data_IF_341627569707
#
_entry.id   IF_341627569707
#
_cell.length_a   1.000
_cell.length_b   1.000
_cell.length_c   1.000
_cell.angle_alpha   90.00
_cell.angle_beta   90.00
_cell.angle_gamma   90.00
#
_symmetry.space_group_name_H-M   'P 1'
#
loop_
_entity.id
_entity.type
_entity.pdbx_description
1 polymer ?
#
# COMPACT_ATOMS: atom_id res chain seq x y z
N UNK A 1 -3.62 -2.88 9.08
CA UNK A 1 -3.40 -2.26 10.66
C UNK A 1 -3.37 -1.00 10.51
N UNK A 2 -3.79 -0.06 11.45
CA UNK A 2 -3.99 1.52 11.78
C UNK A 2 -2.68 1.97 11.91
N UNK A 3 -1.59 1.83 11.49
CA UNK A 3 -0.05 2.28 12.16
C UNK A 3 0.38 3.00 10.47
N UNK A 4 -0.42 3.36 9.77
CA UNK A 4 0.15 4.05 8.96
C UNK A 4 0.90 5.71 9.15
N UNK A 5 0.21 6.27 9.52
CA UNK A 5 1.11 7.62 10.47
C UNK A 5 0.57 7.60 11.63
N UNK A 6 1.94 7.96 12.38
CA UNK A 6 1.83 7.98 14.04
C UNK A 6 1.66 9.59 14.18
N UNK A 7 1.63 10.18 15.38
CA UNK A 7 1.79 11.36 16.46
C UNK A 7 1.55 10.79 18.14
N UNK A 8 2.38 11.86 18.88
CA UNK A 8 2.27 11.42 20.16
C UNK A 8 1.80 12.83 20.95
N UNK A 9 1.22 13.91 20.36
CA UNK A 9 0.88 14.93 20.75
C UNK A 9 -0.69 14.44 21.42
N UNK A 10 -0.55 14.64 22.59
CA UNK A 10 -1.63 14.77 23.71
C UNK A 10 -2.27 13.06 23.76
N UNK A 11 -1.48 12.43 23.40
CA UNK A 11 -2.02 10.97 23.20
C UNK A 11 -0.74 10.22 22.37
N UNK A 12 -0.77 8.92 22.42
CA UNK A 12 -0.65 7.78 21.09
C UNK A 12 -1.70 7.97 19.88
N UNK A 13 -1.34 8.34 18.71
CA UNK A 13 -1.99 8.01 17.81
C UNK A 13 -2.00 7.43 16.60
N UNK A 14 -2.52 6.86 16.45
CA UNK A 14 -2.21 6.05 15.10
C UNK A 14 -3.67 5.89 14.17
N UNK A 15 -3.06 6.51 12.94
CA UNK A 15 -4.03 6.51 11.76
C UNK A 15 -3.61 5.49 10.92
N UNK A 16 -5.08 4.91 10.77
CA UNK A 16 -4.74 3.79 8.97
C UNK A 16 -5.39 4.76 7.79
N UNK A 17 -5.73 4.17 6.99
CA UNK A 17 -6.39 3.95 5.41
C UNK A 17 -7.64 4.42 6.01
N UNK A 18 -8.35 4.10 6.70
CA UNK A 18 -9.64 3.66 7.00
C UNK A 18 -9.92 3.45 8.70
N UNK A 19 -8.89 3.59 9.50
CA UNK A 19 -9.91 3.49 10.99
C UNK A 19 -8.07 4.37 11.47
N UNK A 20 -8.98 5.34 12.42
CA UNK A 20 -7.92 5.50 13.01
C UNK A 20 -8.00 5.61 14.77
N UNK A 21 -7.32 5.09 15.45
CA UNK A 21 -7.10 4.58 16.74
C UNK A 21 -6.20 5.82 17.48
N UNK A 22 -6.39 6.69 18.53
CA UNK A 22 -7.02 7.46 19.70
C UNK A 22 -5.92 6.81 20.82
N UNK A 23 -5.19 6.74 21.79
CA UNK A 23 -4.80 6.56 23.10
C UNK A 23 -4.72 7.59 24.01
N UNK A 24 -5.03 8.25 24.55
CA UNK A 24 -5.29 9.20 25.56
C UNK A 24 -4.47 8.48 26.65
N UNK A 25 -3.51 9.18 27.51
CA UNK A 25 -2.47 8.63 28.60
C UNK A 25 -3.14 7.77 29.91
N UNK A 26 -2.98 6.54 30.11
CA UNK A 26 -3.34 6.20 30.93
C UNK A 26 -5.18 5.46 30.87
N UNK A 27 -5.33 5.32 29.32
CA UNK A 27 -6.68 4.90 28.87
C UNK A 27 -6.49 4.03 27.84
N UNK A 28 -7.95 3.10 27.65
CA UNK A 28 -7.79 2.38 26.60
C UNK A 28 -8.02 2.72 25.20
N UNK A 29 -7.51 2.33 24.44
CA UNK A 29 -7.63 3.18 23.19
C UNK A 29 -8.80 2.97 22.60
N UNK A 30 -9.19 4.13 21.72
CA UNK A 30 -10.64 3.83 21.08
C UNK A 30 -10.22 4.02 19.77
N UNK A 31 -10.93 3.66 18.54
CA UNK A 31 -10.52 3.02 17.37
C UNK A 31 -11.77 3.61 16.75
N UNK A 32 -11.73 4.53 15.70
CA UNK A 32 -13.40 4.89 15.24
C UNK A 32 -12.84 5.03 13.37
N UNK A 33 -14.08 5.00 12.50
CA UNK A 33 -13.77 5.21 11.33
C UNK A 33 -14.15 6.70 11.21
N UNK A 34 -13.39 7.58 10.99
CA UNK A 34 -13.40 8.96 10.69
C UNK A 34 -14.52 9.19 9.06
N UNK A 35 -15.31 9.75 9.41
CA UNK A 35 -16.91 10.19 8.71
C UNK A 35 -16.51 11.77 8.16
N UNK A 36 -16.50 12.17 7.24
CA UNK A 36 -16.20 11.50 6.25
C UNK A 36 -14.73 10.93 5.38
N UNK A 37 -15.20 9.47 4.64
CA UNK A 37 -13.54 8.49 4.57
C UNK A 37 -12.92 10.04 3.78
N UNK A 38 -11.53 10.02 3.48
CA UNK A 38 -11.16 10.87 2.34
C UNK A 38 -11.19 9.85 1.07
N UNK A 39 -11.30 10.62 0.20
CA UNK A 39 -11.13 9.57 -1.03
C UNK A 39 -9.98 8.98 -2.07
N UNK A 40 -8.82 9.96 -1.54
CA UNK A 40 -7.85 9.68 -1.84
C UNK A 40 -6.68 8.20 -0.86
N UNK A 41 -7.58 8.44 0.49
CA UNK A 41 -6.94 7.00 0.93
C UNK A 41 -8.09 5.84 0.75
N UNK A 42 -9.18 6.03 0.68
CA UNK A 42 -10.19 4.73 -0.12
C UNK A 42 -9.38 4.44 -1.31
N UNK A 43 -9.01 5.34 -2.26
CA UNK A 43 -8.52 4.85 -3.25
C UNK A 43 -7.01 4.02 -3.50
N UNK A 44 -6.65 4.45 -2.35
CA UNK A 44 -4.88 3.84 -2.22
C UNK A 44 -5.67 2.92 -2.00
N UNK A 45 -6.59 2.21 -0.40
CA UNK A 45 -7.00 0.94 -0.07
C UNK A 45 -7.50 0.13 -1.26
N UNK A 46 -8.35 0.76 -2.15
CA UNK A 46 -8.33 -0.11 -3.28
C UNK A 46 -7.54 -0.84 -4.31
N UNK A 47 -6.87 0.49 -4.18
CA UNK A 47 -5.31 -0.21 -5.21
C UNK A 47 -4.98 -0.89 -4.58
N UNK A 48 -4.59 -1.08 -3.44
CA UNK A 48 -3.89 -1.87 -2.78
C UNK A 48 -4.53 -3.43 -2.70
N UNK A 49 -5.29 -3.42 -2.52
CA UNK A 49 -6.55 -4.90 -2.48
C UNK A 49 -6.38 -5.43 -3.47
N UNK A 50 -6.44 -4.29 -4.82
CA UNK A 50 -6.43 -5.01 -6.50
C UNK A 50 -5.51 -5.73 -6.82
N UNK A 51 -3.93 -4.85 -5.87
CA UNK A 51 -2.56 -4.88 -6.34
C UNK A 51 -2.26 -6.41 -5.52
N UNK A 52 -2.82 -6.89 -4.68
CA UNK A 52 -3.04 -7.96 -4.13
C UNK A 52 -3.43 -8.97 -4.57
N UNK A 53 -4.48 -8.53 -5.03
CA UNK A 53 -5.51 -10.35 -5.78
C UNK A 53 -4.62 -10.17 -6.85
N UNK A 54 -4.10 -9.13 -7.68
CA UNK A 54 -3.69 -9.31 -8.88
C UNK A 54 -2.27 -10.38 -8.74
N UNK A 55 -1.12 -9.94 -7.42
CA UNK A 55 0.01 -10.62 -7.12
C UNK A 55 -0.71 -12.19 -7.22
N UNK A 56 -1.54 -12.05 -6.37
CA UNK A 56 -1.98 -13.88 -5.73
C UNK A 56 -2.42 -14.79 -6.58
N UNK A 57 -2.69 -13.64 -7.92
CA UNK A 57 -3.55 -14.92 -8.82
C UNK A 57 -1.84 -14.97 -9.93
N UNK A 58 -1.08 -13.74 -9.88
CA UNK A 58 0.72 -14.39 -10.71
C UNK A 58 0.67 -15.32 -10.10
N UNK A 59 1.24 -15.22 -8.73
CA UNK A 59 1.74 -16.52 -8.28
C UNK A 59 1.18 -17.77 -8.30
N UNK A 60 0.16 -17.56 -8.27
CA UNK A 60 -1.12 -19.18 -8.74
C UNK A 60 -0.69 -19.30 -9.93
N UNK A 61 -0.64 -18.44 -11.31
CA UNK A 61 -0.28 -18.84 -12.36
C UNK A 61 1.11 -19.27 -12.91
N UNK A 62 2.07 -18.72 -11.86
CA UNK A 62 3.18 -18.71 -12.55
C UNK A 62 3.84 -20.47 -11.39
N UNK A 63 2.73 -20.99 -10.43
CA UNK A 63 2.84 -22.18 -10.00
C UNK A 63 2.43 -23.36 -10.93
N UNK A 64 1.13 -22.75 -11.73
CA UNK A 64 0.56 -23.41 -12.99
C UNK A 64 1.52 -23.72 -13.98
N UNK A 65 2.50 -22.80 -14.32
CA UNK A 65 3.29 -22.29 -15.49
C UNK A 65 4.57 -23.56 -15.70
N UNK A 66 4.64 -24.23 -14.54
CA UNK A 66 5.68 -25.14 -14.59
C UNK A 66 5.04 -26.56 -14.97
N UNK A 67 3.78 -26.74 -15.13
CA UNK A 67 3.34 -27.64 -16.40
C UNK A 67 2.99 -26.91 -17.52
N UNK A 68 2.42 -25.83 -17.80
CA UNK A 68 1.81 -25.55 -19.10
C UNK A 68 2.35 -23.60 -19.27
N UNK A 69 3.42 -24.28 -20.03
CA UNK A 69 4.23 -22.73 -20.25
C UNK A 69 3.32 -21.46 -20.86
N UNK A 70 2.40 -22.26 -21.76
CA UNK A 70 1.62 -20.61 -21.94
C UNK A 70 0.68 -19.73 -21.28
N UNK A 71 0.31 -20.37 -20.20
CA UNK A 71 0.00 -19.53 -18.92
C UNK A 71 1.17 -18.09 -18.42
N UNK A 72 2.51 -18.16 -18.80
CA UNK A 72 3.45 -17.46 -18.29
C UNK A 72 3.12 -15.61 -18.86
N UNK A 73 2.62 -15.53 -20.27
CA UNK A 73 2.38 -14.22 -20.87
C UNK A 73 1.30 -14.05 -20.18
N UNK A 74 0.26 -14.52 -19.33
CA UNK A 74 -0.69 -14.08 -18.54
C UNK A 74 -0.71 -13.60 -17.41
N UNK A 75 0.40 -14.16 -16.52
CA UNK A 75 1.02 -13.82 -15.35
C UNK A 75 2.31 -12.32 -15.22
N UNK A 76 2.44 -12.18 -16.48
CA UNK A 76 3.22 -11.06 -16.48
C UNK A 76 2.49 -9.57 -17.14
N UNK A 77 1.71 -10.24 -17.34
CA UNK A 77 0.61 -9.17 -17.42
C UNK A 77 -0.09 -8.59 -16.19
N UNK A 78 -0.39 -9.38 -15.70
CA UNK A 78 -1.27 -9.34 -14.04
C UNK A 78 -0.17 -9.10 -13.42
N UNK A 79 1.20 -9.44 -13.24
CA UNK A 79 1.98 -8.75 -12.48
C UNK A 79 2.33 -6.81 -13.18
N UNK A 80 2.78 -6.55 -13.55
CA UNK A 80 2.45 -5.81 -14.76
C UNK A 80 1.81 -4.82 -13.92
N UNK A 81 0.39 -5.54 -14.06
CA UNK A 81 -1.10 -4.33 -13.91
C UNK A 81 -0.84 -4.37 -12.45
N UNK A 82 -0.47 -5.53 -11.33
CA UNK A 82 0.16 -5.16 -9.83
C UNK A 82 1.24 -3.96 -8.99
N UNK A 83 2.30 -3.75 -10.03
CA UNK A 83 3.19 -2.91 -9.97
C UNK A 83 2.41 -2.04 -10.25
N UNK A 84 1.49 -1.23 -11.11
CA UNK A 84 1.03 -0.22 -11.52
C UNK A 84 0.10 0.58 -10.40
N UNK A 85 -0.91 -0.59 -9.91
CA UNK A 85 -1.50 -0.46 -8.97
C UNK A 85 -0.77 -0.29 -7.60
N UNK A 86 0.01 -0.98 -7.23
CA UNK A 86 0.62 -0.20 -6.16
C UNK A 86 1.68 0.98 -6.30
N UNK A 87 2.56 1.48 -7.36
CA UNK A 87 2.77 2.49 -7.75
C UNK A 87 1.68 3.72 -7.33
N UNK A 88 0.17 3.55 -7.92
CA UNK A 88 -1.03 4.30 -7.70
C UNK A 88 -0.90 4.47 -6.54
N UNK A 89 -0.58 3.57 -5.61
CA UNK A 89 -1.16 3.59 -4.12
C UNK A 89 -0.27 4.41 -3.43
N UNK A 90 0.97 4.10 -3.92
CA UNK A 90 2.15 4.90 -3.24
C UNK A 90 2.15 6.18 -3.64
N UNK A 91 1.44 6.84 -4.75
CA UNK A 91 1.46 8.43 -5.03
C UNK A 91 0.68 8.96 -4.34
N UNK A 92 -0.76 8.55 -4.31
CA UNK A 92 -2.12 9.04 -3.92
C UNK A 92 -2.18 8.90 -2.12
N UNK A 93 -1.46 7.94 -1.91
CA UNK A 93 -1.37 8.06 -0.19
C UNK A 93 -0.88 9.61 0.18
N UNK A 94 0.32 9.80 0.09
CA UNK A 94 1.16 11.02 0.42
C UNK A 94 0.47 12.18 -0.10
N UNK A 95 -0.31 12.81 -1.56
CA UNK A 95 -1.60 13.45 -1.65
C UNK A 95 -2.31 14.17 -0.77
N UNK A 96 -3.31 12.78 -0.15
CA UNK A 96 -3.47 13.05 1.17
C UNK A 96 -3.83 13.99 2.54
N UNK A 97 -2.56 13.76 2.67
CA UNK A 97 -1.99 14.64 4.16
C UNK A 97 -2.34 15.82 4.77
N UNK A 98 -2.45 16.71 3.11
CA UNK A 98 -3.15 18.20 3.31
C UNK A 98 -4.61 18.02 3.83
N UNK A 99 -4.88 17.31 4.94
CA UNK A 99 -5.95 17.42 5.62
C UNK A 99 -6.26 18.05 6.94
N UNK A 100 -7.46 18.55 7.18
CA UNK A 100 -7.11 19.82 8.56
C UNK A 100 -6.83 18.77 9.73
N UNK A 101 -7.27 17.40 10.11
CA UNK A 101 -6.94 16.78 10.90
C UNK A 101 -5.19 16.49 11.25
N UNK A 102 -4.60 16.37 9.77
CA UNK A 102 -3.06 16.30 10.14
C UNK A 102 -2.43 17.79 9.95
N UNK A 103 -2.97 18.61 9.09
CA UNK A 103 -2.19 20.10 8.75
C UNK A 103 -1.26 19.94 8.31
N UNK A 104 -1.00 19.10 7.52
CA UNK A 104 0.10 18.92 6.36
C UNK A 104 -0.37 19.93 5.14
N UNK A 105 1.13 19.81 4.51
CA UNK A 105 0.73 19.98 2.72
C UNK A 105 0.82 18.91 2.15
N UNK A 106 0.73 18.43 0.96
CA UNK A 106 0.29 17.50 0.01
C UNK A 106 1.97 16.56 -0.04
N UNK A 107 2.26 15.70 0.08
CA UNK A 107 3.65 14.52 0.19
C UNK A 107 4.51 15.30 1.40
N UNK A 108 4.03 16.47 2.06
CA UNK A 108 4.89 17.16 3.25
C UNK A 108 4.06 16.89 5.01
N UNK A 109 4.52 15.68 5.95
CA UNK A 109 4.12 15.36 7.18
C UNK A 109 4.48 17.16 7.87
N UNK A 110 3.70 17.55 8.47
CA UNK A 110 4.36 18.26 9.65
C UNK A 110 5.16 17.80 10.55
N UNK A 111 6.03 18.38 11.58
CA UNK A 111 7.39 17.78 12.34
C UNK A 111 6.09 16.69 13.49
N UNK A 112 5.45 16.94 13.83
CA UNK A 112 4.53 16.19 14.83
C UNK A 112 4.47 15.11 14.26
N UNK A 113 3.64 14.61 13.24
CA UNK A 113 3.79 13.67 12.49
C UNK A 113 4.70 12.46 11.89
N UNK A 114 4.75 11.23 12.38
CA UNK A 114 5.66 10.04 11.67
C UNK A 114 5.08 9.19 10.59
N UNK A 115 5.59 8.72 9.58
CA UNK A 115 5.18 7.48 9.05
C UNK A 115 5.52 6.35 9.72
N UNK A 116 4.55 5.80 10.06
CA UNK A 116 3.79 4.49 10.53
C UNK A 116 4.82 3.15 9.83
N UNK A 117 5.05 1.92 11.07
CA UNK A 117 5.28 0.84 10.17
C UNK A 117 4.50 0.00 8.95
N UNK A 118 3.24 0.47 8.97
CA UNK A 118 1.93 -0.09 7.88
C UNK A 118 2.48 0.31 6.50
N UNK A 119 3.29 1.41 6.65
CA UNK A 119 3.72 2.39 4.97
C UNK A 119 5.01 2.07 5.13
N UNK A 120 6.14 1.67 5.69
CA UNK A 120 7.32 0.93 5.77
C UNK A 120 6.89 -0.37 4.93
N UNK A 121 6.21 -1.03 5.92
CA UNK A 121 6.16 -2.53 4.80
C UNK A 121 5.21 -2.55 3.31
N UNK A 122 4.80 -1.63 3.34
CA UNK A 122 4.10 -0.81 1.92
C UNK A 122 4.73 -0.51 1.15
N UNK A 123 6.02 0.20 1.16
CA UNK A 123 6.75 0.89 0.37
C UNK A 123 8.18 -0.44 0.14
N UNK A 124 8.14 -0.88 1.21
CA UNK A 124 9.41 -2.61 0.66
C UNK A 124 8.33 -3.36 0.02
N UNK A 125 6.98 -3.63 0.22
CA UNK A 125 6.46 -4.75 -1.07
C UNK A 125 6.31 -4.13 -2.51
N UNK A 126 6.19 -2.90 -2.53
CA UNK A 126 6.21 -2.24 -3.91
C UNK A 126 7.86 -2.27 -4.51
N UNK A 127 8.37 -2.30 -3.60
CA UNK A 127 9.90 -2.54 -3.99
C UNK A 127 10.30 -3.64 -4.71
N UNK A 128 10.06 -4.63 -3.75
CA UNK A 128 10.19 -5.94 -4.06
C UNK A 128 8.88 -6.37 -5.35
N UNK A 129 8.08 -5.90 -5.48
CA UNK A 129 7.15 -6.47 -6.77
C UNK A 129 7.84 -5.75 -7.94
N UNK A 130 8.37 -4.35 -7.65
CA UNK A 130 9.01 -3.73 -9.20
C UNK A 130 10.44 -4.64 -9.37
N UNK A 131 11.12 -5.11 -8.02
CA UNK A 131 12.17 -5.60 -8.69
C UNK A 131 11.63 -7.08 -8.94
N UNK A 132 10.79 -7.89 -8.53
CA UNK A 132 10.44 -9.31 -8.89
C UNK A 132 9.87 -8.88 -10.50
N UNK A 133 9.22 -8.21 -10.83
CA UNK A 133 8.88 -7.74 -12.18
C UNK A 133 9.81 -7.41 -12.59
N UNK A 134 10.76 -7.06 -12.99
CA UNK A 134 12.32 -6.79 -13.74
C UNK A 134 12.89 -8.13 -13.90
N UNK A 135 12.94 -8.94 -12.99
CA UNK A 135 13.47 -10.12 -13.52
C UNK A 135 12.79 -11.19 -14.46
N UNK A 136 11.42 -10.99 -13.41
CA UNK A 136 10.67 -11.94 -14.48
C UNK A 136 10.06 -11.84 -15.85
N UNK A 137 10.38 -10.49 -16.21
CA UNK A 137 10.35 -9.59 -17.50
C UNK A 137 11.52 -9.92 -18.19
N UNK A 138 12.95 -10.01 -18.03
CA UNK A 138 14.14 -9.91 -18.35
C UNK A 138 14.25 -11.33 -18.62
N UNK A 139 14.34 -12.44 -17.40
CA UNK A 139 14.49 -14.00 -17.73
C UNK A 139 13.80 -14.86 -17.92
N UNK A 140 12.72 -14.29 -18.75
CA UNK A 140 11.94 -15.07 -19.20
C UNK A 140 11.83 -14.78 -20.93
N UNK A 141 12.47 -14.28 -21.33
CA UNK A 141 12.53 -14.14 -22.43
C UNK A 141 13.02 -15.20 -23.50
N UNK A 142 12.13 -15.95 -24.22
CA UNK A 142 13.15 -17.08 -25.13
C UNK A 142 13.69 -16.66 -25.48
N UNK A 143 15.33 -16.89 -25.46
CA UNK A 143 16.26 -16.96 -26.68
C UNK A 143 16.16 -17.73 -27.83
N UNK A 144 16.07 -16.61 -28.82
CA UNK A 144 15.62 -16.78 -30.14
C UNK A 144 16.74 -16.97 -30.07
#
# INVERSE_FOLDING_TARGET
MPHWIVSEIGGETNIGLLKTCLRAYGRSPICFMPSPIRGEWLLTFICIILGIVCISVTIILLAFSYWKFRVMKYARWLGFVAMILFCLAAVIFPIGFDMDQIGGEAYQLPHNYRVGISYIFFVLAVWITVVSQLFASKVCLPHF
#
